data_IF_282074540756
#
_entry.id   IF_282074540756
#
_cell.length_a   1.000
_cell.length_b   1.000
_cell.length_c   1.000
_cell.angle_alpha   90.00
_cell.angle_beta   90.00
_cell.angle_gamma   90.00
#
_symmetry.space_group_name_H-M   'P 1'
#
loop_
_entity.id
_entity.type
_entity.pdbx_description
1 polymer ?
#
# COMPACT_ATOMS: atom_id res chain seq x y z
N UNK A 1 -9.15 13.85 13.13
CA UNK A 1 -7.85 13.91 12.44
C UNK A 1 -7.65 14.82 11.06
N UNK A 2 -6.80 15.14 11.15
CA UNK A 2 -6.20 16.37 9.58
C UNK A 2 -4.93 15.90 9.37
N UNK A 3 -4.92 15.65 7.97
CA UNK A 3 -3.65 15.03 7.86
C UNK A 3 -3.18 16.07 6.59
N UNK A 4 -2.16 16.43 6.17
CA UNK A 4 -1.67 17.95 5.95
C UNK A 4 0.04 18.33 5.49
N UNK A 5 0.65 18.74 4.71
CA UNK A 5 1.51 19.06 4.51
C UNK A 5 1.98 20.88 4.95
N UNK A 6 3.14 20.88 5.63
CA UNK A 6 3.40 22.10 5.85
C UNK A 6 5.14 22.43 5.38
N UNK A 7 4.88 23.49 4.87
CA UNK A 7 6.86 24.08 4.58
C UNK A 7 6.82 25.69 5.08
N UNK A 8 7.92 25.51 6.02
CA UNK A 8 8.96 26.75 6.95
C UNK A 8 8.24 27.97 5.54
N UNK A 9 9.08 27.33 4.50
CA UNK A 9 9.11 28.64 3.71
C UNK A 9 7.60 29.49 2.51
N UNK A 10 7.27 27.97 2.37
CA UNK A 10 5.99 28.24 2.01
C UNK A 10 4.34 27.98 2.03
N UNK A 11 4.38 27.48 3.36
CA UNK A 11 3.41 27.46 4.63
C UNK A 11 2.45 26.17 4.59
N UNK A 12 1.09 25.99 3.98
CA UNK A 12 0.35 24.53 4.24
C UNK A 12 -0.20 24.38 2.66
N UNK A 13 0.25 23.38 2.24
CA UNK A 13 0.40 23.22 0.76
C UNK A 13 -1.17 23.15 0.47
N UNK A 14 -1.34 24.13 -0.25
CA UNK A 14 -2.93 24.44 -0.98
C UNK A 14 -2.10 24.85 -2.56
N UNK A 15 -3.39 24.11 -3.37
CA UNK A 15 -3.23 25.04 -5.21
C UNK A 15 -3.59 26.19 -4.86
N UNK A 16 -3.39 27.07 -6.50
CA UNK A 16 -3.52 28.19 -6.50
C UNK A 16 -5.14 28.56 -6.37
N UNK A 17 -5.87 27.69 -7.16
CA UNK A 17 -7.05 27.78 -7.19
C UNK A 17 -8.26 27.34 -6.05
N UNK A 18 -7.47 26.25 -5.29
CA UNK A 18 -8.04 25.81 -3.65
C UNK A 18 -8.27 24.90 -4.28
N UNK A 19 -7.92 23.77 -5.57
CA UNK A 19 -8.20 22.25 -5.71
C UNK A 19 -7.06 22.25 -6.82
N UNK A 20 -6.66 21.27 -6.78
CA UNK A 20 -6.96 19.73 -5.65
C UNK A 20 -6.06 20.16 -4.34
N UNK A 21 -6.34 19.71 -3.20
CA UNK A 21 -6.26 20.04 -1.30
C UNK A 21 -5.58 18.61 -1.20
N UNK A 22 -3.77 18.96 -0.79
CA UNK A 22 -3.24 17.54 0.00
C UNK A 22 -3.99 17.50 1.02
N UNK A 23 -5.00 18.07 1.56
CA UNK A 23 -5.23 18.17 2.99
C UNK A 23 -6.45 16.92 3.10
N UNK A 24 -6.02 16.20 3.66
CA UNK A 24 -7.13 14.74 4.47
C UNK A 24 -8.01 15.27 5.64
N UNK A 25 -9.47 15.39 5.88
CA UNK A 25 -9.78 15.67 6.87
C UNK A 25 -10.44 14.59 6.96
N UNK A 26 -10.64 13.72 8.18
CA UNK A 26 -11.38 12.44 8.70
C UNK A 26 -11.74 12.08 10.19
N UNK A 27 -12.37 11.33 10.79
CA UNK A 27 -12.77 11.60 11.81
C UNK A 27 -12.69 9.75 11.78
N UNK A 28 -11.89 9.63 12.57
CA UNK A 28 -11.81 8.18 12.83
C UNK A 28 -12.26 7.21 13.81
N UNK A 29 -12.64 5.75 13.32
CA UNK A 29 -13.56 5.01 14.32
C UNK A 29 -14.27 4.06 13.59
N UNK A 30 -14.60 3.03 14.31
CA UNK A 30 -14.87 1.77 13.59
C UNK A 30 -16.75 2.02 13.12
N UNK A 31 -17.42 3.28 13.85
CA UNK A 31 -18.34 3.53 12.87
C UNK A 31 -18.24 4.65 12.58
N UNK A 32 -17.36 5.06 12.08
CA UNK A 32 -16.89 6.86 11.41
C UNK A 32 -16.57 6.44 10.08
N UNK A 33 -15.30 7.12 9.49
CA UNK A 33 -14.95 7.14 8.11
C UNK A 33 -13.70 5.88 8.03
N UNK A 34 -13.46 5.17 9.02
CA UNK A 34 -12.37 4.14 9.50
C UNK A 34 -11.05 4.56 9.76
N UNK A 35 -9.93 4.41 9.45
CA UNK A 35 -9.00 4.54 9.68
C UNK A 35 -7.90 5.18 8.39
N UNK A 36 -7.25 5.97 8.88
CA UNK A 36 -6.24 6.45 7.30
C UNK A 36 -5.65 5.53 7.14
N UNK A 37 -5.84 4.92 5.99
CA UNK A 37 -5.02 3.64 5.19
C UNK A 37 -3.89 3.93 4.35
N UNK A 38 -3.25 2.99 3.96
CA UNK A 38 -1.69 3.41 3.04
C UNK A 38 -2.45 3.38 1.56
N UNK A 39 -3.62 3.85 1.55
CA UNK A 39 -4.03 4.01 0.05
C UNK A 39 -4.68 5.43 0.18
N UNK A 40 -4.75 5.89 1.40
CA UNK A 40 -5.11 7.35 1.41
C UNK A 40 -3.80 7.66 1.31
N UNK A 41 -2.63 7.71 2.21
CA UNK A 41 -1.62 8.18 1.94
C UNK A 41 -0.96 8.61 0.43
N UNK A 42 -1.16 7.22 -0.33
CA UNK A 42 -1.12 7.46 -1.40
C UNK A 42 -1.44 8.00 -2.59
N UNK A 43 -2.97 8.00 -2.13
CA UNK A 43 -3.85 9.29 -3.02
C UNK A 43 -2.71 11.10 -2.97
N UNK A 44 -2.93 10.70 -1.48
CA UNK A 44 -2.18 12.34 -1.08
C UNK A 44 -1.10 12.82 -1.18
N UNK A 45 -0.11 11.72 -1.06
CA UNK A 45 1.26 12.00 -1.59
C UNK A 45 1.26 12.23 -3.29
N UNK A 46 0.63 11.84 -3.64
CA UNK A 46 0.33 11.98 -5.67
C UNK A 46 -0.24 13.53 -5.92
N UNK A 47 -0.99 13.62 -5.02
CA UNK A 47 -1.81 15.34 -5.28
C UNK A 47 -0.82 16.06 -4.32
N UNK A 48 0.01 15.83 -3.77
CA UNK A 48 0.92 16.57 -3.24
C UNK A 48 1.98 16.90 -4.25
N UNK A 49 2.61 16.12 -4.42
CA UNK A 49 3.53 15.87 -6.12
C UNK A 49 3.40 17.00 -6.76
N UNK A 50 2.12 16.84 -7.83
CA UNK A 50 1.20 17.09 -8.46
C UNK A 50 1.39 18.78 -8.41
N UNK A 51 0.78 19.19 -7.03
CA UNK A 51 0.79 20.70 -6.25
C UNK A 51 1.94 21.01 -6.22
N UNK A 52 2.86 20.68 -6.00
CA UNK A 52 4.45 20.97 -5.28
C UNK A 52 4.83 21.63 -6.51
N UNK A 53 4.96 20.41 -8.00
CA UNK A 53 5.63 20.82 -9.13
C UNK A 53 5.09 21.76 -10.09
N UNK A 54 3.77 21.86 -9.80
CA UNK A 54 3.22 23.08 -10.47
C UNK A 54 3.44 24.31 -10.24
N UNK A 55 3.44 24.14 -8.40
CA UNK A 55 3.61 25.65 -7.73
C UNK A 55 5.02 26.31 -7.79
N UNK A 56 6.25 25.20 -7.74
CA UNK A 56 7.82 25.43 -7.31
C UNK A 56 8.28 24.46 -8.16
N UNK A 57 8.36 24.46 -9.32
CA UNK A 57 8.64 23.85 -10.15
C UNK A 57 10.49 23.80 -9.92
N UNK A 58 10.87 24.79 -9.62
CA UNK A 58 12.60 24.95 -9.39
C UNK A 58 12.98 24.65 -8.05
N UNK A 59 12.22 24.26 -7.25
CA UNK A 59 12.72 23.50 -6.16
C UNK A 59 12.61 21.99 -6.09
N UNK A 60 13.22 21.34 -5.16
CA UNK A 60 13.48 20.01 -5.33
C UNK A 60 12.99 19.92 -4.13
N UNK A 61 11.75 19.30 -3.88
CA UNK A 61 10.64 18.43 -2.68
C UNK A 61 11.09 17.38 -1.83
N UNK A 62 11.10 17.63 -0.38
CA UNK A 62 11.32 16.60 0.77
C UNK A 62 10.06 16.43 1.20
N UNK A 63 9.23 15.05 1.11
CA UNK A 63 8.32 15.25 2.18
C UNK A 63 8.76 13.69 3.19
N UNK A 64 8.35 14.11 4.50
CA UNK A 64 9.03 13.43 5.57
C UNK A 64 7.59 12.84 6.44
N UNK A 65 7.68 12.02 7.04
CA UNK A 65 6.44 10.75 7.11
C UNK A 65 7.38 10.06 8.28
N UNK A 66 6.88 10.49 10.08
CA UNK A 66 6.74 9.26 10.64
C UNK A 66 7.10 7.78 9.93
N UNK A 67 7.96 7.75 11.54
CA UNK A 67 8.10 5.77 10.87
C UNK A 67 6.31 4.83 11.40
N UNK A 68 5.58 5.21 11.43
CA UNK A 68 4.30 4.84 11.32
C UNK A 68 3.83 3.75 10.39
N UNK A 69 3.38 2.24 11.15
CA UNK A 69 3.53 1.36 10.11
C UNK A 69 2.57 1.57 8.83
N UNK A 70 1.77 2.49 8.97
CA UNK A 70 0.83 2.64 7.48
C UNK A 70 1.74 3.44 6.68
N UNK A 71 2.92 4.10 6.93
CA UNK A 71 3.95 4.30 5.97
C UNK A 71 4.97 3.13 5.10
N UNK A 72 5.20 2.34 6.22
CA UNK A 72 6.03 1.67 5.70
C UNK A 72 5.05 0.21 4.83
N UNK A 73 4.27 0.29 4.96
CA UNK A 73 2.88 -0.53 3.77
C UNK A 73 3.75 -0.62 2.40
N UNK A 74 3.96 -1.58 1.82
CA UNK A 74 4.34 -1.83 0.70
C UNK A 74 3.36 -2.33 -0.02
N UNK A 75 3.80 -2.33 -1.88
CA UNK A 75 2.10 -2.81 -2.77
C UNK A 75 2.03 -4.10 -1.98
N UNK A 76 0.56 -4.74 -2.31
CA UNK A 76 0.16 -6.07 -1.80
C UNK A 76 1.09 -7.03 -2.37
N UNK A 77 1.17 -6.99 -3.63
CA UNK A 77 1.96 -8.16 -4.30
C UNK A 77 3.58 -7.84 -4.05
N UNK A 78 4.36 -6.98 -3.42
CA UNK A 78 5.86 -6.26 -3.50
C UNK A 78 6.19 -7.88 -2.46
N UNK A 79 7.73 -7.86 -3.22
CA UNK A 79 8.79 -8.66 -2.79
C UNK A 79 8.85 -8.41 -1.46
N UNK A 80 8.98 -9.49 -0.54
CA UNK A 80 9.83 -9.13 1.47
C UNK A 80 10.18 -10.49 0.77
N UNK A 81 11.65 -9.87 0.99
CA UNK A 81 12.68 -11.06 1.70
C UNK A 81 12.11 -11.61 2.89
N UNK A 82 11.49 -11.11 3.99
CA UNK A 82 11.11 -11.36 5.01
C UNK A 82 10.00 -12.65 5.31
N UNK A 83 9.53 -12.60 4.05
CA UNK A 83 8.11 -13.69 3.55
C UNK A 83 8.56 -14.51 2.58
N UNK A 84 10.06 -15.06 2.02
CA UNK A 84 10.61 -15.14 0.94
C UNK A 84 9.84 -16.81 1.89
N UNK A 85 9.50 -18.01 1.15
CA UNK A 85 9.23 -19.00 1.56
C UNK A 85 10.51 -20.19 1.49
N UNK A 86 11.09 -20.61 2.50
CA UNK A 86 12.09 -20.94 2.64
C UNK A 86 12.23 -23.04 2.08
N UNK A 87 11.23 -23.26 2.23
CA UNK A 87 11.16 -24.56 1.20
C UNK A 87 10.03 -24.94 0.19
N UNK A 88 10.01 -26.21 -0.54
CA UNK A 88 9.51 -26.26 -1.99
C UNK A 88 7.71 -26.21 -1.38
N UNK A 89 7.30 -25.98 -1.80
CA UNK A 89 5.39 -25.89 -1.81
C UNK A 89 5.44 -27.35 -1.45
N UNK A 90 4.20 -27.47 -0.70
CA UNK A 90 4.05 -29.27 0.03
C UNK A 90 5.19 -29.67 1.22
N UNK A 91 6.16 -28.56 1.73
CA UNK A 91 6.89 -29.24 2.31
C UNK A 91 7.45 -28.61 3.57
N UNK A 92 7.48 -28.84 5.14
CA UNK A 92 7.65 -28.41 6.12
C UNK A 92 9.21 -28.35 6.37
N UNK A 93 9.74 -27.35 7.35
CA UNK A 93 10.74 -27.04 7.90
C UNK A 93 11.45 -28.26 7.64
N UNK A 94 12.63 -28.73 7.24
CA UNK A 94 13.07 -29.81 7.85
C UNK A 94 12.87 -31.54 6.69
N UNK A 95 11.91 -31.06 5.45
CA UNK A 95 12.18 -31.90 4.51
C UNK A 95 10.75 -32.71 4.86
N UNK A 96 10.26 -32.49 5.27
CA UNK A 96 8.92 -33.29 5.73
C UNK A 96 7.40 -33.36 5.11
N UNK A 97 7.01 -34.15 4.10
CA UNK A 97 5.97 -34.08 3.80
C UNK A 97 4.85 -32.97 4.20
N UNK A 98 4.06 -31.65 3.85
CA UNK A 98 3.07 -30.99 4.52
C UNK A 98 1.95 -31.84 4.42
N UNK A 99 1.00 -31.81 5.29
CA UNK A 99 -0.70 -32.43 5.60
C UNK A 99 -1.17 -31.58 4.56
N UNK A 100 -0.86 -30.31 4.24
CA UNK A 100 -1.78 -29.32 3.42
C UNK A 100 -1.36 -28.99 2.00
N UNK A 101 -1.98 -29.14 0.89
CA UNK A 101 -1.56 -29.15 -0.62
C UNK A 101 -0.90 -27.81 -0.69
N UNK A 102 -1.42 -26.84 0.02
CA UNK A 102 -1.56 -25.24 -0.58
C UNK A 102 -0.45 -24.87 -0.30
N UNK A 103 0.05 -23.89 -1.39
CA UNK A 103 0.86 -23.18 -1.50
C UNK A 103 1.76 -22.65 -0.88
N UNK A 104 2.98 -22.85 0.06
CA UNK A 104 4.04 -22.07 0.08
C UNK A 104 4.37 -20.62 -0.57
N UNK A 105 3.67 -19.99 -1.24
CA UNK A 105 3.96 -18.88 -2.02
C UNK A 105 2.86 -18.39 -2.26
N UNK A 106 2.80 -17.46 -3.12
CA UNK A 106 1.74 -16.29 -2.51
C UNK A 106 1.66 -15.49 -1.84
N UNK A 107 1.71 -14.29 -1.77
CA UNK A 107 0.49 -13.11 -0.50
C UNK A 107 -1.05 -13.33 -0.13
N UNK A 108 -1.25 -13.52 1.25
CA UNK A 108 -2.11 -13.55 1.35
C UNK A 108 -2.73 -12.18 1.76
N UNK A 109 -4.14 -11.60 0.63
CA UNK A 109 -4.27 -10.12 1.23
C UNK A 109 -5.49 -9.80 1.61
N UNK A 110 -6.17 -8.75 2.29
CA UNK A 110 -7.54 -9.06 2.75
C UNK A 110 -8.53 -8.53 1.51
N UNK A 111 -9.72 -9.34 1.50
CA UNK A 111 -10.34 -9.21 0.07
C UNK A 111 -11.26 -8.08 -0.06
N UNK A 112 -10.92 -6.98 -0.96
CA UNK A 112 -12.14 -5.80 -1.04
C UNK A 112 -13.24 -5.78 -1.77
N UNK A 113 -14.34 -5.10 -1.80
CA UNK A 113 -15.13 -5.26 -2.51
C UNK A 113 -15.10 -3.79 -3.79
N UNK A 114 -15.92 -3.97 -4.90
CA UNK A 114 -15.53 -3.15 -6.03
C UNK A 114 -15.82 -1.55 -5.40
N UNK A 115 -15.93 -1.00 -4.43
CA UNK A 115 -15.94 -0.05 -3.64
C UNK A 115 -14.34 0.15 -2.89
N UNK A 116 -13.61 -0.97 -2.90
CA UNK A 116 -12.33 -0.95 -2.10
C UNK A 116 -12.53 -0.95 -0.71
N UNK A 117 -13.35 -1.71 -0.17
CA UNK A 117 -13.81 -1.72 1.53
C UNK A 117 -13.32 -2.91 1.69
N UNK A 118 -12.81 -3.07 2.67
CA UNK A 118 -12.89 -4.86 3.33
C UNK A 118 -14.11 -5.52 3.33
N UNK A 119 -13.77 -6.60 2.51
CA UNK A 119 -15.12 -7.35 3.04
C UNK A 119 -14.73 -8.52 4.17
N UNK A 120 -15.70 -8.64 4.86
CA UNK A 120 -15.59 -9.47 6.43
C UNK A 120 -16.86 -10.91 6.07
N UNK A 121 -16.47 -11.90 6.44
CA UNK A 121 -17.65 -12.82 6.96
C UNK A 121 -18.71 -12.63 8.00
N UNK A 122 -19.53 -13.84 7.88
CA UNK A 122 -20.29 -14.05 8.49
C UNK A 122 -20.62 -13.73 9.86
N UNK A 123 -19.13 -14.34 10.63
CA UNK A 123 -18.48 -14.11 11.45
C UNK A 123 -17.57 -12.82 12.25
N UNK A 124 -17.74 -11.78 11.51
CA UNK A 124 -16.41 -10.69 10.99
C UNK A 124 -15.47 -10.51 10.98
N UNK A 125 -14.80 -11.45 10.62
CA UNK A 125 -13.43 -11.81 10.11
C UNK A 125 -13.10 -11.30 8.84
N UNK A 126 -12.00 -10.48 8.81
CA UNK A 126 -11.67 -10.55 7.11
C UNK A 126 -11.35 -11.57 6.12
N UNK A 127 -12.40 -11.26 5.15
CA UNK A 127 -11.95 -12.18 3.90
C UNK A 127 -10.46 -12.28 3.78
N UNK A 128 -10.04 -12.68 3.52
CA UNK A 128 -8.58 -12.90 2.58
C UNK A 128 -8.63 -13.55 1.10
N UNK A 129 -7.73 -13.23 0.57
CA UNK A 129 -7.27 -14.39 -0.96
C UNK A 129 -5.95 -13.92 -0.91
N UNK A 130 -5.34 -14.87 -2.05
CA UNK A 130 -4.19 -15.56 -2.33
C UNK A 130 -3.63 -14.61 -3.77
N UNK A 131 -2.94 -13.74 -3.34
CA UNK A 131 -2.70 -12.73 -5.37
C UNK A 131 -0.78 -13.46 -5.48
N UNK A 132 -0.74 -13.05 -6.49
CA UNK A 132 0.66 -13.48 -6.86
C UNK A 132 1.17 -12.73 -6.69
N UNK A 133 2.91 -12.98 -6.33
CA UNK A 133 3.64 -11.99 -6.23
C UNK A 133 4.03 -10.69 -7.78
N UNK A 134 4.19 -9.70 -7.31
CA UNK A 134 4.59 -8.67 -8.40
C UNK A 134 6.01 -8.79 -8.62
N UNK A 135 6.69 -9.35 -9.76
CA UNK A 135 8.66 -9.39 -10.09
C UNK A 135 8.71 -8.15 -10.33
N UNK A 136 10.21 -7.67 -10.34
CA UNK A 136 10.79 -6.84 -10.62
C UNK A 136 10.73 -6.03 -12.18
N UNK A 137 10.41 -4.75 -12.64
CA UNK A 137 10.43 -4.60 -14.12
C UNK A 137 11.71 -5.03 -14.89
N UNK A 138 12.33 -5.22 -15.85
CA UNK A 138 13.11 -5.34 -16.99
C UNK A 138 13.61 -3.92 -17.28
N UNK A 139 14.98 -3.39 -18.08
CA UNK A 139 14.94 -2.24 -18.32
C UNK A 139 14.03 -1.62 -19.68
N UNK A 140 13.02 -2.92 -20.14
CA UNK A 140 12.62 -2.55 -21.12
C UNK A 140 10.86 -2.28 -20.72
N UNK A 141 10.76 -2.04 -19.27
CA UNK A 141 9.67 -2.16 -18.66
C UNK A 141 8.79 -3.54 -18.59
N UNK A 142 9.09 -4.76 -18.81
CA UNK A 142 8.73 -5.68 -19.31
C UNK A 142 8.31 -6.28 -17.38
N UNK A 143 7.26 -7.07 -17.04
CA UNK A 143 7.33 -7.56 -15.87
C UNK A 143 7.91 -8.65 -15.79
N UNK A 144 8.76 -8.76 -14.82
CA UNK A 144 9.41 -10.17 -14.58
C UNK A 144 8.33 -10.92 -13.70
N UNK A 145 8.11 -12.34 -14.77
CA UNK A 145 7.14 -13.45 -14.18
C UNK A 145 8.09 -14.31 -13.32
N UNK A 146 7.48 -14.35 -11.64
CA UNK A 146 7.80 -15.13 -10.45
C UNK A 146 6.96 -16.49 -10.92
N UNK A 147 6.05 -16.77 -11.79
CA UNK A 147 5.02 -17.93 -11.35
C UNK A 147 5.55 -18.61 -13.30
N UNK A 148 5.93 -19.74 -13.28
CA UNK A 148 6.08 -20.37 -14.79
C UNK A 148 4.73 -21.36 -14.60
N UNK A 149 4.28 -21.56 -15.79
CA UNK A 149 3.00 -21.92 -16.48
C UNK A 149 2.80 -23.42 -16.47
#
# INVERSE_FOLDING_TARGET
MVADYFSADFGWLRSRDGSPIARRAMRPGKNRDGYFSSADIEEQIIVACTTVNERWPEYDHVFIYDNATTHRKQSAGALSARAMPKSISGTRKGGKKSKSPDPNFLVPINRRNTDNRLMYDDHGTLLKENIQMTGASFADGTVQELYFP
#
